data_IF_740871215248
#
_entry.id   IF_740871215248
#
_cell.length_a   1.000
_cell.length_b   1.000
_cell.length_c   1.000
_cell.angle_alpha   90.00
_cell.angle_beta   90.00
_cell.angle_gamma   90.00
#
_symmetry.space_group_name_H-M   'P 1'
#
loop_
_entity.id
_entity.type
_entity.pdbx_description
1 polymer ?
#
# COMPACT_ATOMS: atom_id res chain seq x y z
N UNK A 1 -5.69 -2.42 14.59
CA UNK A 1 -6.57 -2.77 12.48
C UNK A 1 -7.80 -2.43 12.67
N UNK A 2 -9.04 -1.96 13.73
CA UNK A 2 -10.25 -1.94 13.58
C UNK A 2 -10.81 -1.06 12.56
N UNK A 3 -10.12 0.34 13.36
CA UNK A 3 -10.55 1.46 11.80
C UNK A 3 -10.37 1.35 10.84
N UNK A 4 -9.41 0.75 10.31
CA UNK A 4 -8.63 0.29 9.37
C UNK A 4 -9.95 -0.56 8.03
N UNK A 5 -9.51 -1.99 8.75
CA UNK A 5 -10.72 -2.34 8.38
C UNK A 5 -12.27 -2.44 8.00
N UNK A 6 -12.64 -1.32 8.87
CA UNK A 6 -14.09 -0.59 8.83
C UNK A 6 -13.67 -0.16 7.72
N UNK A 7 -13.24 1.03 7.65
CA UNK A 7 -12.66 1.31 6.13
C UNK A 7 -12.55 0.47 4.80
N UNK A 8 -11.09 0.08 4.85
CA UNK A 8 -10.80 -1.26 3.85
C UNK A 8 -11.06 -2.53 4.08
N UNK A 9 -12.24 -2.77 3.75
CA UNK A 9 -12.85 -4.39 4.41
C UNK A 9 -12.32 -5.97 3.91
N UNK A 10 -11.45 -5.25 2.74
CA UNK A 10 -10.49 -6.40 2.21
C UNK A 10 -9.25 -6.08 2.19
N UNK A 11 -8.85 -5.41 3.37
CA UNK A 11 -7.70 -5.04 3.62
C UNK A 11 -6.67 -6.81 4.21
N UNK A 12 -5.49 -7.04 3.60
CA UNK A 12 -5.07 -8.07 3.76
C UNK A 12 -3.23 -7.39 4.36
N UNK A 13 -3.17 -8.30 5.25
CA UNK A 13 -1.78 -8.40 5.82
C UNK A 13 -0.90 -9.74 5.21
N UNK A 14 0.67 -9.86 5.92
CA UNK A 14 1.14 -10.68 5.25
C UNK A 14 0.78 -11.82 6.63
N UNK A 15 0.49 -11.62 7.99
CA UNK A 15 -0.37 -12.47 8.58
C UNK A 15 -1.77 -12.73 8.38
N UNK A 16 -2.48 -12.16 7.29
CA UNK A 16 -3.65 -12.65 7.16
C UNK A 16 -3.78 -13.58 5.66
N UNK A 17 -2.60 -13.40 4.53
CA UNK A 17 -2.63 -14.15 3.95
C UNK A 17 -1.49 -15.28 4.10
N UNK A 18 -1.07 -15.96 5.17
CA UNK A 18 0.26 -16.79 5.20
C UNK A 18 0.25 -17.15 6.77
N UNK A 19 0.18 -18.59 7.04
CA UNK A 19 0.27 -19.52 8.35
C UNK A 19 1.23 -18.63 8.99
N UNK A 20 1.28 -19.18 10.39
CA UNK A 20 2.12 -18.61 11.22
C UNK A 20 3.55 -20.04 10.65
N UNK A 21 3.45 -21.02 10.41
CA UNK A 21 4.35 -22.07 10.10
C UNK A 21 4.81 -21.07 8.74
N UNK A 22 4.65 -20.80 7.84
CA UNK A 22 5.16 -20.47 6.59
C UNK A 22 6.01 -18.65 6.86
N UNK A 23 5.46 -18.01 8.03
CA UNK A 23 6.08 -16.94 8.42
C UNK A 23 7.39 -17.49 9.28
N UNK A 24 7.35 -18.32 9.84
CA UNK A 24 8.60 -18.40 10.85
C UNK A 24 9.72 -18.53 10.40
N UNK A 25 9.96 -18.68 9.36
CA UNK A 25 11.33 -18.51 9.26
C UNK A 25 11.80 -17.74 8.33
N UNK A 26 11.32 -16.37 8.97
CA UNK A 26 11.17 -14.97 8.47
C UNK A 26 10.87 -13.97 9.80
N UNK A 27 10.23 -14.46 11.13
CA UNK A 27 9.89 -13.70 12.09
C UNK A 27 11.38 -13.04 12.34
N UNK A 28 12.18 -13.91 12.97
CA UNK A 28 13.21 -13.25 13.12
C UNK A 28 14.57 -12.36 12.33
N UNK A 29 13.70 -11.81 11.31
CA UNK A 29 14.65 -11.74 10.52
C UNK A 29 14.01 -10.32 10.00
N UNK A 30 14.48 -8.77 10.67
CA UNK A 30 13.45 -7.91 9.80
C UNK A 30 13.39 -7.67 8.20
N UNK A 31 14.69 -7.67 7.98
CA UNK A 31 14.79 -7.75 6.23
C UNK A 31 14.11 -8.84 5.53
N UNK A 32 14.27 -10.08 5.33
CA UNK A 32 13.74 -11.40 5.73
C UNK A 32 11.82 -11.09 5.31
N UNK A 33 11.11 -10.69 6.63
CA UNK A 33 10.00 -10.32 6.89
C UNK A 33 9.52 -8.74 5.60
N UNK A 34 10.55 -8.00 5.63
CA UNK A 34 10.28 -7.23 4.08
C UNK A 34 10.50 -7.37 3.24
N UNK A 35 10.67 -8.63 2.46
CA UNK A 35 10.95 -9.44 1.49
C UNK A 35 9.73 -9.98 0.85
N UNK A 36 8.96 -10.08 2.32
CA UNK A 36 7.51 -10.79 1.85
C UNK A 36 6.69 -9.99 1.25
N UNK A 37 7.02 -8.72 2.03
CA UNK A 37 6.45 -7.08 1.27
C UNK A 37 6.55 -6.94 0.35
N UNK A 38 7.86 -7.11 0.00
CA UNK A 38 8.58 -6.51 -1.70
C UNK A 38 8.11 -7.24 -2.55
N UNK A 39 8.05 -8.62 -2.26
CA UNK A 39 7.69 -9.23 -3.45
C UNK A 39 6.08 -9.12 -3.97
N UNK A 40 5.07 -9.13 -2.71
CA UNK A 40 3.71 -8.77 -2.86
C UNK A 40 3.72 -7.00 -3.41
N UNK A 41 4.46 -6.26 -3.34
CA UNK A 41 4.51 -4.97 -3.84
C UNK A 41 4.83 -4.93 -5.50
N UNK A 42 6.34 -5.90 -5.89
CA UNK A 42 6.58 -5.50 -7.11
C UNK A 42 5.45 -6.47 -7.93
N UNK A 43 4.54 -7.06 -7.76
CA UNK A 43 3.66 -8.03 -8.50
C UNK A 43 2.30 -7.07 -8.33
N UNK A 44 1.99 -6.44 -7.64
CA UNK A 44 0.67 -5.58 -7.35
C UNK A 44 0.66 -4.87 -8.37
N UNK A 45 -0.74 -4.23 -9.35
CA UNK A 45 -0.71 -3.43 -10.50
C UNK A 45 -0.75 -2.22 -9.85
N UNK A 46 -0.91 -1.62 -8.70
CA UNK A 46 -0.77 -0.42 -8.26
C UNK A 46 0.07 -0.48 -6.92
N UNK A 47 1.21 0.56 -7.04
CA UNK A 47 2.01 0.61 -5.56
C UNK A 47 1.95 1.79 -5.08
N UNK A 48 1.29 1.84 -3.69
CA UNK A 48 1.34 3.17 -2.79
C UNK A 48 2.50 3.51 -2.16
N UNK A 49 3.52 4.03 -2.16
CA UNK A 49 4.78 4.61 -1.01
C UNK A 49 4.00 5.68 -0.19
N UNK A 50 5.01 5.45 1.21
CA UNK A 50 4.16 6.15 1.94
C UNK A 50 5.66 7.28 2.51
N UNK A 51 6.40 6.60 2.62
CA UNK A 51 8.30 7.60 2.78
C UNK A 51 8.84 7.35 1.68
N UNK A 52 9.78 8.41 1.52
CA UNK A 52 11.27 7.97 1.33
C UNK A 52 11.72 6.94 1.71
N UNK A 53 12.93 6.21 0.96
CA UNK A 53 13.56 5.42 1.94
C UNK A 53 13.98 4.11 1.10
N UNK A 54 14.95 3.17 1.45
CA UNK A 54 15.53 2.41 0.15
C UNK A 54 14.39 1.39 -0.20
N UNK A 55 13.45 0.84 0.92
CA UNK A 55 11.86 0.06 -0.16
C UNK A 55 11.56 0.49 -1.15
N UNK A 56 11.28 1.58 -1.40
CA UNK A 56 10.58 2.07 -2.34
C UNK A 56 11.68 2.71 -3.23
N UNK A 57 12.80 3.02 -3.27
CA UNK A 57 13.64 3.56 -4.35
C UNK A 57 14.25 2.09 -4.93
N UNK A 58 14.52 1.14 -3.97
CA UNK A 58 14.70 0.06 -4.81
C UNK A 58 13.40 -0.66 -5.90
N UNK A 59 12.14 -1.06 -4.97
CA UNK A 59 11.05 -1.42 -6.10
C UNK A 59 10.38 -0.59 -7.08
N UNK A 60 10.84 0.84 -6.87
CA UNK A 60 10.11 1.66 -8.22
C UNK A 60 11.00 1.36 -9.63
N UNK A 61 12.63 1.05 -9.38
CA UNK A 61 13.34 0.40 -10.28
C UNK A 61 13.26 -0.58 -10.89
N UNK A 62 13.43 -1.95 -9.68
CA UNK A 62 12.43 -3.02 -10.36
C UNK A 62 11.08 -3.19 -10.85
N UNK A 63 10.10 -2.51 -10.42
CA UNK A 63 8.95 -2.43 -11.29
C UNK A 63 9.43 -2.17 -12.66
N UNK A 64 9.42 -1.00 -12.80
CA UNK A 64 10.26 -0.43 -13.82
C UNK A 64 10.99 -1.19 -14.98
N UNK A 65 11.69 -1.94 -14.51
CA UNK A 65 12.29 -2.75 -15.48
C UNK A 65 11.34 -4.09 -16.00
N UNK A 66 11.00 -4.86 -14.89
CA UNK A 66 9.92 -6.15 -14.86
C UNK A 66 8.63 -5.14 -16.16
N UNK A 67 8.29 -4.42 -15.84
CA UNK A 67 7.20 -4.37 -16.63
C UNK A 67 7.21 -3.31 -17.98
N UNK A 68 8.69 -2.81 -18.03
CA UNK A 68 8.75 -2.14 -19.09
C UNK A 68 8.43 -0.50 -19.02
N UNK A 69 8.59 -0.41 -18.20
CA UNK A 69 8.04 0.89 -17.47
C UNK A 69 6.47 1.20 -17.34
N UNK A 70 5.94 -0.08 -17.32
CA UNK A 70 4.09 0.89 -17.21
C UNK A 70 3.42 0.19 -16.21
N UNK A 71 4.77 0.24 -14.87
CA UNK A 71 4.02 0.12 -13.61
C UNK A 71 3.63 1.09 -13.03
N UNK A 72 2.23 1.04 -12.79
CA UNK A 72 1.27 2.15 -12.21
C UNK A 72 1.97 1.87 -10.44
N UNK A 73 2.94 3.57 -10.14
CA UNK A 73 2.85 3.72 -8.93
C UNK A 73 2.46 4.94 -8.27
N UNK A 74 1.84 4.74 -7.18
CA UNK A 74 1.23 6.65 -6.90
C UNK A 74 2.49 7.08 -5.57
N UNK A 75 2.82 7.97 -5.32
CA UNK A 75 3.82 8.50 -4.51
C UNK A 75 2.38 9.49 -3.77
N UNK A 76 1.58 9.85 -2.99
CA UNK A 76 1.11 11.10 -2.45
C UNK A 76 1.66 12.07 -1.91
N UNK A 77 1.61 13.21 -2.34
CA UNK A 77 1.89 14.74 -1.59
C UNK A 77 1.26 15.11 -0.22
N UNK A 78 2.55 14.55 0.75
CA UNK A 78 2.22 14.90 1.83
C UNK A 78 1.20 16.21 2.39
N UNK A 79 2.44 16.77 2.16
CA UNK A 79 1.80 18.66 2.49
C UNK A 79 0.73 18.38 1.85
N UNK A 80 0.15 18.20 0.81
CA UNK A 80 -1.47 18.50 0.53
C UNK A 80 -2.01 17.59 0.80
N UNK A 81 -1.75 16.06 1.53
CA UNK A 81 -2.70 15.41 2.11
C UNK A 81 -3.17 16.10 3.62
N UNK A 82 -1.71 16.88 4.06
CA UNK A 82 -2.04 17.49 5.72
C UNK A 82 -3.08 18.84 5.84
N UNK A 83 -2.85 19.52 4.73
CA UNK A 83 -4.32 20.34 4.39
C UNK A 83 -5.41 19.80 3.51
N UNK A 84 -5.99 18.64 3.36
CA UNK A 84 -6.74 18.31 3.30
C UNK A 84 -7.29 17.73 4.10
N UNK A 85 -6.49 16.91 5.05
CA UNK A 85 -6.58 16.17 6.09
C UNK A 85 -7.24 17.12 7.74
N UNK A 86 -6.55 18.39 7.47
CA UNK A 86 -6.56 19.58 8.29
C UNK A 86 -8.20 19.91 8.43
N UNK A 87 -8.95 19.85 7.06
CA UNK A 87 -10.16 20.90 6.84
C UNK A 87 -11.11 19.61 6.81
N UNK A 88 -11.93 18.95 8.08
CA UNK A 88 -13.11 17.99 8.26
C UNK A 88 -13.92 17.90 7.15
N UNK A 89 -14.04 18.74 6.31
CA UNK A 89 -15.15 18.74 4.87
C UNK A 89 -14.36 17.49 3.92
N UNK A 90 -12.83 17.31 4.01
CA UNK A 90 -12.59 15.73 3.68
C UNK A 90 -13.14 14.54 3.35
N UNK A 91 -14.08 14.42 4.74
CA UNK A 91 -14.87 13.27 4.52
C UNK A 91 -16.14 12.74 4.09
N UNK A 92 -16.45 13.87 3.76
CA UNK A 92 -18.24 14.20 2.74
C UNK A 92 -17.19 13.71 1.51
N UNK A 93 -16.47 15.02 0.98
CA UNK A 93 -15.90 14.26 -0.29
C UNK A 93 -15.58 12.89 -0.36
N UNK A 94 -14.82 12.17 0.33
CA UNK A 94 -14.67 10.87 0.40
C UNK A 94 -15.84 10.15 0.27
N UNK A 95 -16.68 10.31 0.51
CA UNK A 95 -18.51 9.57 0.22
C UNK A 95 -18.56 9.97 -0.47
N UNK A 96 -18.56 11.23 -1.40
CA UNK A 96 -19.06 11.94 -2.93
C UNK A 96 -18.17 10.71 -3.87
N UNK A 97 -16.80 10.41 -3.31
CA UNK A 97 -15.99 9.86 -4.32
C UNK A 97 -16.38 8.44 -4.25
N UNK A 98 -16.74 7.75 -3.12
CA UNK A 98 -16.91 6.28 -2.93
C UNK A 98 -18.00 5.71 -3.65
N UNK A 99 -18.90 6.97 -4.11
CA UNK A 99 -20.12 6.66 -4.25
C UNK A 99 -20.30 7.02 -5.92
N UNK A 100 -19.60 7.82 -6.50
CA UNK A 100 -18.80 7.83 -8.28
C UNK A 100 -18.51 6.28 -8.46
N UNK A 101 -17.37 5.79 -7.84
CA UNK A 101 -16.92 5.22 -8.47
C UNK A 101 -17.06 3.58 -8.29
N UNK A 102 -18.28 3.30 -6.81
CA UNK A 102 -19.38 2.32 -6.79
C UNK A 102 -20.40 1.58 -7.73
N UNK A 103 -20.49 2.74 -8.81
CA UNK A 103 -21.38 2.40 -10.07
C UNK A 103 -20.67 2.70 -11.08
N UNK A 104 -19.47 1.66 -11.22
CA UNK A 104 -18.81 1.51 -12.56
C UNK A 104 -17.93 0.03 -11.91
#
# INVERSE_FOLDING_TARGET
>A
MAPLLEMFPLLQTKETLASADELAPFQNYSSRMAAIDYTVCLHSEVFVTTQGGNFPHFLLGHRRYLYGGHSRTIKPDKRKLALIFDNPSWVERLQEADAKYAST
#
